data_IF_758629466158
#
_entry.id   IF_758629466158
#
_cell.length_a   1.000
_cell.length_b   1.000
_cell.length_c   1.000
_cell.angle_alpha   90.00
_cell.angle_beta   90.00
_cell.angle_gamma   90.00
#
_symmetry.space_group_name_H-M   'P 1'
#
loop_
_entity.id
_entity.type
_entity.pdbx_description
1 polymer ?
#
# COMPACT_ATOMS: atom_id res chain seq x y z
N UNK A 1 -3.04 6.92 20.72
CA UNK A 1 -1.99 6.61 19.60
C UNK A 1 -2.82 6.96 18.28
N UNK A 2 -2.36 7.77 17.78
CA UNK A 2 -2.61 8.42 16.23
C UNK A 2 -2.46 7.08 15.20
N UNK A 3 -3.34 6.93 14.11
CA UNK A 3 -3.39 5.67 13.73
C UNK A 3 -2.61 5.92 12.01
N UNK A 4 -1.98 4.92 11.61
CA UNK A 4 -1.23 5.06 10.45
C UNK A 4 -1.49 5.84 9.07
N UNK A 5 -3.08 6.14 9.01
CA UNK A 5 -3.77 6.16 8.10
C UNK A 5 -3.88 8.25 8.46
N UNK A 6 -4.02 8.46 9.22
CA UNK A 6 -4.48 9.95 10.31
C UNK A 6 -2.93 10.29 10.38
N UNK A 7 -1.72 9.24 10.51
CA UNK A 7 -0.91 10.17 10.45
C UNK A 7 0.27 10.72 8.55
N UNK A 8 -0.63 9.76 8.02
CA UNK A 8 -0.14 9.72 6.68
C UNK A 8 -0.73 11.19 5.70
N UNK A 9 -2.43 10.88 5.88
CA UNK A 9 -3.17 11.87 5.71
C UNK A 9 -2.35 13.60 6.26
N UNK A 10 -2.50 13.38 7.74
CA UNK A 10 -1.81 14.41 7.60
C UNK A 10 -0.19 15.31 7.00
N UNK A 11 0.25 14.06 6.28
CA UNK A 11 1.83 14.55 5.98
C UNK A 11 1.35 15.36 4.54
N UNK A 12 0.04 14.47 3.88
CA UNK A 12 -0.20 15.24 2.34
C UNK A 12 -0.58 16.31 2.68
N UNK A 13 -1.41 16.46 3.44
CA UNK A 13 -2.47 17.94 3.68
C UNK A 13 -1.55 18.85 3.92
N UNK A 14 -0.33 18.62 4.71
CA UNK A 14 0.78 19.68 5.25
C UNK A 14 1.67 19.74 3.99
N UNK A 15 2.01 18.84 2.90
CA UNK A 15 2.42 19.12 1.94
C UNK A 15 1.60 19.81 0.84
N UNK A 16 0.39 19.50 0.49
CA UNK A 16 -0.89 20.47 -0.33
C UNK A 16 -0.68 21.77 0.20
N UNK A 17 -0.81 22.18 1.60
CA UNK A 17 -0.58 23.26 2.29
C UNK A 17 0.62 24.14 2.19
N UNK A 18 1.61 23.49 1.56
CA UNK A 18 3.18 24.00 0.96
C UNK A 18 3.78 24.43 2.63
N UNK A 19 3.27 23.68 3.74
CA UNK A 19 3.81 23.90 4.71
C UNK A 19 4.64 22.88 5.17
N UNK A 20 5.02 21.61 4.18
CA UNK A 20 6.34 20.85 4.60
C UNK A 20 6.97 20.79 3.03
N UNK A 21 8.43 20.99 3.05
CA UNK A 21 8.96 20.69 1.66
C UNK A 21 8.83 19.17 1.32
N UNK A 22 9.69 19.53 0.18
CA UNK A 22 9.46 17.40 -0.34
C UNK A 22 9.87 16.69 -0.06
N UNK A 23 11.56 17.35 0.78
CA UNK A 23 12.12 16.34 1.19
C UNK A 23 11.64 15.98 3.09
N UNK A 24 10.83 17.20 3.76
CA UNK A 24 10.34 16.80 4.63
C UNK A 24 9.04 16.11 4.72
N UNK A 25 8.37 16.34 3.61
CA UNK A 25 7.30 15.36 3.29
C UNK A 25 7.66 13.65 3.56
N UNK A 26 8.46 13.71 2.12
CA UNK A 26 9.82 11.97 2.14
C UNK A 26 9.83 11.57 3.06
N UNK A 27 10.25 12.30 3.92
CA UNK A 27 10.86 11.57 5.56
C UNK A 27 10.02 11.36 6.82
N UNK A 28 9.23 12.19 6.43
CA UNK A 28 7.68 12.12 7.36
C UNK A 28 6.76 10.86 7.16
N UNK A 29 6.79 10.72 6.38
CA UNK A 29 6.32 9.59 4.99
C UNK A 29 6.94 8.41 5.17
N UNK A 30 8.43 8.12 5.24
CA UNK A 30 8.96 7.26 5.56
C UNK A 30 9.48 6.76 7.28
N UNK A 31 9.40 7.74 7.99
CA UNK A 31 9.41 7.63 9.46
C UNK A 31 7.58 6.55 9.93
N UNK A 32 6.84 6.95 9.30
CA UNK A 32 5.19 6.55 9.23
C UNK A 32 5.10 5.29 8.74
N UNK A 33 6.41 5.18 8.33
CA UNK A 33 6.31 3.74 7.44
C UNK A 33 6.84 2.37 8.28
N UNK A 34 8.38 3.04 8.55
CA UNK A 34 8.97 2.00 9.14
C UNK A 34 8.63 1.55 10.62
N UNK A 35 7.64 2.42 11.33
CA UNK A 35 6.61 2.36 12.54
C UNK A 35 5.01 1.04 12.61
N UNK A 36 4.84 0.77 10.71
CA UNK A 36 4.09 0.05 10.81
C UNK A 36 4.55 -1.71 10.26
N UNK A 37 5.69 -1.31 9.47
CA UNK A 37 6.67 -2.56 9.45
C UNK A 37 6.89 -3.09 10.75
N UNK A 38 7.32 -2.67 11.68
CA UNK A 38 7.63 -3.50 12.93
C UNK A 38 6.44 -3.80 13.88
N UNK A 39 5.40 -3.00 13.79
CA UNK A 39 3.93 -3.63 14.69
C UNK A 39 3.35 -4.38 13.89
N UNK A 40 3.44 -5.43 12.77
CA UNK A 40 2.67 -6.48 12.43
C UNK A 40 3.29 -7.90 11.76
N UNK A 41 3.75 -8.53 12.78
CA UNK A 41 3.81 -9.15 12.56
C UNK A 41 3.41 -10.64 13.13
N UNK A 42 1.79 -10.11 13.90
CA UNK A 42 0.97 -11.49 14.01
C UNK A 42 -0.24 -11.49 13.27
N UNK A 43 -0.60 -12.45 12.23
CA UNK A 43 -1.41 -12.76 11.68
C UNK A 43 -1.49 -12.70 10.07
N UNK A 44 0.22 -12.81 9.65
CA UNK A 44 0.43 -13.42 8.43
C UNK A 44 0.61 -14.31 7.71
N UNK A 45 -0.64 -14.77 6.71
CA UNK A 45 -0.57 -16.03 5.96
C UNK A 45 0.77 -16.50 5.27
N UNK A 46 0.58 -17.78 5.71
CA UNK A 46 2.48 -18.63 5.67
C UNK A 46 2.94 -18.66 3.74
N UNK A 47 2.02 -18.28 3.19
CA UNK A 47 2.13 -17.83 1.84
C UNK A 47 2.97 -16.89 1.70
N UNK A 48 2.74 -16.02 2.60
CA UNK A 48 4.31 -14.67 2.46
C UNK A 48 5.02 -14.78 3.36
N UNK A 49 5.42 -16.09 4.09
CA UNK A 49 6.34 -16.19 5.26
C UNK A 49 7.79 -15.81 4.58
N UNK A 50 8.02 -15.94 3.49
CA UNK A 50 9.45 -16.08 2.65
C UNK A 50 9.09 -14.53 1.74
N UNK A 51 8.26 -14.06 1.66
CA UNK A 51 7.94 -13.25 0.47
C UNK A 51 7.81 -11.35 1.10
N UNK A 52 8.68 -10.94 1.83
CA UNK A 52 8.88 -9.49 2.60
C UNK A 52 8.16 -8.51 1.37
N UNK A 53 8.48 -8.42 0.40
CA UNK A 53 8.03 -7.29 -0.09
C UNK A 53 6.35 -7.35 -0.74
N UNK A 54 5.65 -8.68 -1.07
CA UNK A 54 4.47 -8.95 -1.12
C UNK A 54 3.77 -9.14 0.47
N UNK A 55 4.30 -9.45 1.29
CA UNK A 55 3.82 -8.88 2.84
C UNK A 55 3.84 -7.53 2.90
N UNK A 56 4.57 -6.51 2.21
CA UNK A 56 4.31 -4.93 2.76
C UNK A 56 2.54 -4.84 1.84
N UNK A 57 2.39 -5.09 0.67
CA UNK A 57 1.60 -4.79 -0.24
C UNK A 57 -0.19 -5.30 1.04
N UNK A 58 0.14 -6.66 1.13
CA UNK A 58 -0.55 -7.79 1.91
C UNK A 58 -1.22 -6.78 3.42
N UNK A 59 -0.16 -6.34 4.18
CA UNK A 59 -0.08 -5.33 4.89
C UNK A 59 -1.04 -4.15 5.12
N UNK A 60 -0.86 -3.20 4.07
CA UNK A 60 -1.23 -2.19 3.58
C UNK A 60 -3.04 -2.20 3.52
N UNK A 61 -3.18 -3.52 2.95
CA UNK A 61 -4.56 -3.90 2.20
C UNK A 61 -5.05 -4.53 3.64
N UNK A 62 -4.81 -5.25 4.21
CA UNK A 62 -5.76 -5.85 5.13
C UNK A 62 -5.68 -4.66 6.29
N UNK A 63 -4.97 -3.54 6.53
CA UNK A 63 -4.90 -2.50 7.28
C UNK A 63 -6.91 -1.51 7.06
N UNK A 64 -6.76 -1.98 5.62
CA UNK A 64 -7.94 -1.19 5.47
C UNK A 64 -9.26 -2.07 5.37
N UNK A 65 -9.47 -3.33 5.55
CA UNK A 65 -10.53 -4.20 5.13
C UNK A 65 -10.88 -4.21 7.11
N UNK A 66 -9.36 -4.20 7.70
CA UNK A 66 -10.10 -4.30 8.92
C UNK A 66 -10.43 -3.13 9.95
N UNK A 67 -10.48 -2.01 9.36
CA UNK A 67 -10.77 -0.76 9.58
C UNK A 67 -12.32 -0.73 9.28
N UNK A 68 -13.03 -1.44 8.28
CA UNK A 68 -14.36 -2.28 8.34
C UNK A 68 -15.08 -3.22 8.89
N UNK A 69 -13.97 -4.14 9.16
CA UNK A 69 -15.04 -5.17 10.03
C UNK A 69 -13.86 -5.64 10.21
N UNK A 70 -14.74 -5.90 11.79
CA UNK A 70 -13.81 -6.17 12.89
C UNK A 70 -13.16 -7.78 13.19
N UNK A 71 -13.53 -8.76 11.57
CA UNK A 71 -13.34 -10.03 12.02
C UNK A 71 -13.10 -10.12 10.23
N UNK A 72 -12.10 -10.45 9.66
CA UNK A 72 -11.67 -11.09 8.52
C UNK A 72 -11.41 -12.76 8.23
N UNK A 73 -12.35 -12.83 7.77
CA UNK A 73 -12.60 -14.37 7.55
C UNK A 73 -10.90 -15.03 7.07
N UNK A 74 -10.62 -16.10 7.10
CA UNK A 74 -9.08 -16.46 7.13
C UNK A 74 -9.30 -16.63 5.29
N UNK A 75 -10.33 -17.10 4.73
CA UNK A 75 -10.61 -17.05 3.26
C UNK A 75 -9.99 -16.23 2.52
N UNK A 76 -10.78 -14.75 2.64
CA UNK A 76 -10.79 -13.54 2.51
C UNK A 76 -9.28 -12.85 3.34
N UNK A 77 -8.70 -13.67 4.21
CA UNK A 77 -7.12 -13.12 4.16
C UNK A 77 -6.41 -13.62 3.49
N UNK A 78 -6.63 -15.05 2.81
CA UNK A 78 -6.00 -15.66 1.71
C UNK A 78 -6.30 -14.85 0.44
N UNK A 79 -7.33 -14.54 0.29
CA UNK A 79 -7.38 -13.67 -1.00
C UNK A 79 -6.09 -12.35 -1.07
N UNK A 80 -6.82 -11.63 -0.15
CA UNK A 80 -5.49 -10.45 0.34
C UNK A 80 -4.41 -10.86 0.26
N UNK A 81 -3.65 -11.66 0.72
CA UNK A 81 -2.23 -12.32 0.41
C UNK A 81 -1.48 -12.58 -0.95
N UNK A 82 -2.69 -13.22 -1.60
CA UNK A 82 -2.72 -12.91 -3.16
C UNK A 82 -2.52 -11.66 -3.89
N UNK A 83 -3.06 -10.57 -3.61
CA UNK A 83 -3.25 -9.76 -3.91
C UNK A 83 -1.85 -8.78 -3.41
N UNK A 84 -1.64 -9.03 -2.58
CA UNK A 84 -0.64 -8.62 -2.20
C UNK A 84 1.00 -9.15 -2.79
N UNK A 85 0.77 -9.96 -3.52
CA UNK A 85 1.69 -10.90 -4.36
C UNK A 85 1.60 -10.52 -5.47
N UNK A 86 -0.16 -10.07 -6.06
CA UNK A 86 -0.12 -9.64 -7.35
C UNK A 86 0.82 -8.13 -7.80
N UNK A 87 0.37 -7.44 -6.75
CA UNK A 87 1.02 -6.11 -6.83
C UNK A 87 2.32 -5.77 -7.12
N UNK A 88 2.88 -6.69 -5.64
CA UNK A 88 4.59 -7.04 -6.12
C UNK A 88 4.82 -7.27 -7.49
N UNK A 89 4.60 -8.37 -8.10
CA UNK A 89 4.44 -8.50 -9.52
C UNK A 89 4.54 -7.40 -10.50
N UNK A 90 3.18 -6.70 -10.64
CA UNK A 90 2.85 -5.61 -10.98
C UNK A 90 4.01 -4.34 -11.06
N UNK A 91 4.32 -3.86 -9.68
CA UNK A 91 5.25 -3.55 -9.79
C UNK A 91 7.06 -3.94 -10.26
N UNK A 92 7.44 -5.20 -9.86
CA UNK A 92 8.82 -5.44 -10.51
C UNK A 92 8.52 -5.66 -11.85
N UNK A 93 7.69 -5.88 -12.58
CA UNK A 93 7.31 -5.54 -14.24
C UNK A 93 7.82 -4.46 -14.48
N UNK A 94 7.20 -3.56 -13.67
CA UNK A 94 7.22 -2.31 -14.48
C UNK A 94 8.80 -1.63 -13.91
N UNK A 95 9.26 -2.08 -12.80
CA UNK A 95 10.86 -1.50 -12.05
C UNK A 95 11.90 -1.86 -13.34
N UNK A 96 11.86 -2.34 -14.88
CA UNK A 96 12.97 -2.94 -15.51
C UNK A 96 13.05 -1.34 -15.95
N UNK A 97 11.92 -0.85 -16.00
CA UNK A 97 12.18 0.57 -16.66
C UNK A 97 12.98 1.70 -16.16
N UNK A 98 13.40 3.09 -16.07
CA UNK A 98 14.57 3.78 -14.89
C UNK A 98 13.23 4.87 -14.30
N UNK A 99 12.05 3.74 -13.31
CA UNK A 99 10.70 4.42 -13.41
C UNK A 99 11.12 5.41 -12.07
N UNK A 100 11.64 5.34 -11.40
CA UNK A 100 11.49 6.57 -10.10
C UNK A 100 12.19 7.91 -11.29
N UNK A 101 12.36 7.90 -12.02
CA UNK A 101 13.18 9.13 -12.94
C UNK A 101 11.77 9.29 -14.03
N UNK A 102 11.12 8.30 -14.17
CA UNK A 102 9.99 8.74 -14.96
C UNK A 102 8.53 8.52 -14.74
N UNK A 103 8.13 9.78 -14.74
CA UNK A 103 6.88 9.99 -13.88
C UNK A 103 5.66 9.02 -15.08
N UNK A 104 5.80 8.96 -16.33
CA UNK A 104 5.04 7.87 -17.29
C UNK A 104 4.90 6.76 -16.31
N UNK A 105 5.81 5.88 -15.86
CA UNK A 105 6.20 4.56 -15.55
C UNK A 105 5.11 4.50 -14.34
N UNK A 106 5.61 5.50 -13.54
CA UNK A 106 5.13 5.49 -12.30
C UNK A 106 3.09 5.83 -12.65
N UNK A 107 3.13 6.73 -13.38
CA UNK A 107 1.34 7.02 -13.78
C UNK A 107 0.72 5.63 -14.06
N UNK A 108 1.78 4.96 -15.18
CA UNK A 108 1.12 3.56 -15.63
C UNK A 108 1.25 2.23 -14.58
N UNK A 109 2.22 2.44 -13.67
CA UNK A 109 2.28 1.51 -12.69
C UNK A 109 0.84 1.79 -11.90
N UNK A 110 0.56 3.31 -11.30
CA UNK A 110 -0.71 3.27 -10.18
C UNK A 110 -1.72 3.24 -10.69
N UNK A 111 -2.18 3.01 -12.49
CA UNK A 111 -2.95 2.44 -13.11
C UNK A 111 -3.28 1.40 -12.70
N UNK A 112 -2.32 0.50 -13.19
CA UNK A 112 -2.63 -1.14 -13.04
C UNK A 112 -2.66 -1.64 -11.82
N UNK A 113 -1.86 -0.67 -11.05
CA UNK A 113 -2.36 -1.10 -8.97
C UNK A 113 -3.78 -0.75 -9.11
N UNK A 114 -4.65 0.39 -9.39
CA UNK A 114 -5.72 0.95 -9.85
C UNK A 114 -6.77 -0.04 -9.94
N UNK A 115 -6.45 -0.07 -11.33
CA UNK A 115 -7.24 -1.26 -12.05
C UNK A 115 -7.66 -2.42 -11.38
N UNK A 116 -6.75 -2.96 -11.06
CA UNK A 116 -6.61 -4.56 -9.72
C UNK A 116 -7.39 -4.42 -8.81
N UNK A 117 -6.73 -3.44 -8.05
CA UNK A 117 -8.12 -3.09 -6.79
C UNK A 117 -9.01 -2.77 -6.78
N UNK A 118 -9.71 -2.20 -7.94
CA UNK A 118 -11.27 -2.35 -8.65
C UNK A 118 -11.88 -3.80 -8.46
N UNK A 119 -11.07 -4.46 -9.76
CA UNK A 119 -11.41 -6.25 -10.18
C UNK A 119 -11.93 -6.64 -8.24
N UNK A 120 -11.04 -6.42 -8.23
CA UNK A 120 -10.20 -6.84 -6.30
C UNK A 120 -11.62 -7.02 -5.62
N UNK A 121 -11.92 -5.95 -5.13
CA UNK A 121 -12.84 -5.18 -4.71
C UNK A 121 -14.42 -6.26 -5.42
N UNK A 122 -14.79 -5.85 -6.22
CA UNK A 122 -15.90 -6.36 -7.45
C UNK A 122 -15.90 -7.67 -7.23
N UNK A 123 -14.58 -8.34 -6.75
CA UNK A 123 -14.81 -9.79 -7.15
C UNK A 123 -14.71 -10.38 -5.49
N UNK A 124 -14.02 -9.84 -4.76
CA UNK A 124 -13.76 -9.97 -3.25
C UNK A 124 -15.37 -9.82 -2.21
N UNK A 125 -16.26 -8.97 -2.92
CA UNK A 125 -17.33 -8.09 -2.19
C UNK A 125 -16.75 -7.33 -1.29
N UNK A 126 -15.54 -6.97 -1.25
CA UNK A 126 -14.81 -5.70 -0.60
C UNK A 126 -15.40 -4.17 -0.68
N UNK A 127 -16.23 -3.84 -0.28
CA UNK A 127 -16.71 -2.42 -0.26
C UNK A 127 -15.23 -1.72 -0.40
N UNK A 128 -14.22 -1.35 -1.37
CA UNK A 128 -13.20 -0.37 -1.30
C UNK A 128 -14.27 1.46 -1.76
N UNK A 129 -13.76 2.17 -0.68
CA UNK A 129 -14.12 3.56 -1.41
C UNK A 129 -12.91 4.35 -2.34
N UNK A 130 -12.81 5.08 -2.83
CA UNK A 130 -11.83 5.83 -3.63
C UNK A 130 -10.88 6.45 -3.15
N UNK A 131 -11.10 6.62 -1.67
CA UNK A 131 -10.12 7.41 -0.62
C UNK A 131 -9.21 5.76 0.01
N UNK A 132 -10.19 4.57 -0.06
CA UNK A 132 -9.23 3.41 0.04
C UNK A 132 -8.19 3.01 -1.28
N UNK A 133 -8.95 2.97 -2.40
CA UNK A 133 -8.08 2.80 -3.68
C UNK A 133 -7.03 3.53 -3.50
N UNK A 134 -6.94 4.97 -3.43
CA UNK A 134 -5.53 6.10 -3.44
C UNK A 134 -4.70 5.87 -2.36
N UNK A 135 -5.17 5.44 -1.29
CA UNK A 135 -4.37 5.30 -0.16
C UNK A 135 -3.55 3.79 -0.10
N UNK A 136 -4.32 2.28 -0.88
CA UNK A 136 -3.60 1.90 -1.02
C UNK A 136 -2.15 1.83 -2.18
N UNK A 137 -2.42 2.84 -3.58
CA UNK A 137 -1.69 3.13 -4.61
C UNK A 137 -0.56 3.47 -4.43
N UNK A 138 -0.67 4.68 -2.63
CA UNK A 138 0.22 5.63 -2.70
C UNK A 138 1.33 4.93 -1.66
N UNK A 139 0.50 4.14 -0.43
CA UNK A 139 1.46 2.90 0.11
C UNK A 139 2.36 2.10 -0.99
N UNK A 140 1.80 1.26 -1.99
CA UNK A 140 2.31 0.98 -2.86
C UNK A 140 3.40 1.28 -3.12
N UNK A 141 3.23 2.45 -3.86
CA UNK A 141 4.18 3.14 -4.83
C UNK A 141 5.44 3.40 -4.03
N UNK A 142 5.19 3.72 -2.56
CA UNK A 142 6.28 4.43 -1.67
C UNK A 142 6.81 2.77 -1.26
N UNK A 143 6.53 1.99 -0.89
CA UNK A 143 6.91 0.79 -0.45
C UNK A 143 8.14 0.44 -1.90
N UNK A 144 7.49 0.66 -3.04
CA UNK A 144 8.39 0.27 -4.22
C UNK A 144 9.39 1.35 -4.26
N UNK A 145 9.52 2.55 -3.96
CA UNK A 145 10.29 3.50 -3.69
C UNK A 145 11.30 3.24 -2.76
N UNK A 146 10.94 2.72 -1.48
CA UNK A 146 12.14 2.24 -0.39
C UNK A 146 13.23 1.71 -0.76
N UNK A 147 12.64 0.75 -1.69
CA UNK A 147 13.44 -0.84 -1.35
C UNK A 147 14.02 -0.73 -2.54
N UNK A 148 14.10 0.23 -3.20
CA UNK A 148 15.20 0.19 -4.36
C UNK A 148 16.01 1.59 -4.49
#
# INVERSE_FOLDING_TARGET
YKKFSQMLQEAIDEFRLKRLTEIDYLKKVNNIYDNVIDNKFEGIPESLSNKPEARAYFNAIIERIEKKSNEIAEPLRDRMARAGMDIERIIENQKIVDWKRNLDVEKQMRNEIEDYLITLSEESGIELTFDDIDLILDNSIKIAKSRD
#
